data_IF_754282362418
#
_entry.id   IF_754282362418
#
_cell.length_a   1.000
_cell.length_b   1.000
_cell.length_c   1.000
_cell.angle_alpha   90.00
_cell.angle_beta   90.00
_cell.angle_gamma   90.00
#
_symmetry.space_group_name_H-M   'P 1'
#
loop_
_entity.id
_entity.type
_entity.pdbx_description
1 polymer ?
#
# COMPACT_ATOMS: atom_id res chain seq x y z
N UNK A 1 -18.97 28.87 -16.19
CA UNK A 1 -17.26 29.58 -16.23
C UNK A 1 -16.35 28.49 -16.86
N UNK A 2 -15.53 29.36 -17.59
CA UNK A 2 -14.83 28.04 -18.70
C UNK A 2 -13.37 27.93 -17.62
N UNK A 3 -12.74 26.77 -17.80
CA UNK A 3 -11.40 25.94 -17.72
C UNK A 3 -10.28 26.78 -17.69
N UNK A 4 -10.11 27.82 -18.59
CA UNK A 4 -8.92 28.63 -18.47
C UNK A 4 -8.97 29.93 -17.46
N UNK A 5 -10.32 30.27 -16.99
CA UNK A 5 -10.65 31.25 -16.17
C UNK A 5 -10.07 30.98 -14.33
N UNK A 6 -10.59 29.46 -14.05
CA UNK A 6 -10.15 28.69 -12.63
C UNK A 6 -8.63 28.59 -12.65
N UNK A 7 -8.15 28.57 -13.61
CA UNK A 7 -6.23 28.56 -14.08
C UNK A 7 -5.73 29.62 -13.55
N UNK A 8 -6.21 31.13 -14.10
CA UNK A 8 -5.97 32.19 -13.56
C UNK A 8 -6.00 32.81 -12.51
N UNK A 9 -7.24 31.60 -11.77
CA UNK A 9 -7.51 32.38 -10.36
C UNK A 9 -6.45 31.58 -9.54
N UNK A 10 -5.48 30.51 -9.83
CA UNK A 10 -4.27 29.64 -8.89
C UNK A 10 -3.20 30.35 -8.92
N UNK A 11 -3.24 31.24 -9.99
CA UNK A 11 -1.71 31.61 -10.47
C UNK A 11 -1.55 33.32 -8.90
N UNK A 12 -2.58 33.58 -8.39
CA UNK A 12 -2.50 34.81 -7.87
C UNK A 12 -2.46 34.40 -5.89
N UNK A 13 -2.76 33.15 -5.46
CA UNK A 13 -2.86 33.06 -4.12
C UNK A 13 -1.44 32.58 -3.68
N UNK A 14 -0.53 33.56 -3.58
CA UNK A 14 0.16 33.43 -2.61
C UNK A 14 -0.36 33.89 -1.03
N UNK A 15 -1.32 33.55 -0.19
CA UNK A 15 -2.18 33.73 1.01
C UNK A 15 -2.87 32.80 0.72
N UNK A 16 -2.75 31.53 1.97
CA UNK A 16 -2.46 31.74 3.08
C UNK A 16 -2.50 30.52 3.60
N UNK A 17 -1.30 29.99 4.30
CA UNK A 17 -0.26 28.81 4.61
C UNK A 17 -1.38 28.47 5.70
N UNK A 18 -1.83 29.07 5.86
CA UNK A 18 -2.85 29.30 8.10
C UNK A 18 -4.17 28.72 7.18
N UNK A 19 -4.84 28.82 6.23
CA UNK A 19 -6.41 28.72 5.85
C UNK A 19 -6.26 27.41 5.16
N UNK A 20 -4.76 27.05 4.52
CA UNK A 20 -4.78 25.79 3.74
C UNK A 20 -4.70 24.74 5.03
N UNK A 21 -3.90 25.33 6.44
CA UNK A 21 -3.81 24.13 7.33
C UNK A 21 -5.07 23.83 7.64
N UNK A 22 -5.46 25.05 8.19
CA UNK A 22 -7.06 24.85 8.75
C UNK A 22 -8.13 24.05 7.54
N UNK A 23 -8.12 24.29 6.58
CA UNK A 23 -8.82 23.57 5.21
C UNK A 23 -8.11 21.72 5.36
N UNK A 24 -6.70 21.60 6.15
CA UNK A 24 -6.53 19.82 6.14
C UNK A 24 -6.91 19.94 7.47
N UNK A 25 -6.90 20.63 8.45
CA UNK A 25 -7.12 20.05 9.46
C UNK A 25 -8.67 19.94 9.74
N UNK A 26 -9.44 20.51 8.76
CA UNK A 26 -11.11 20.08 8.67
C UNK A 26 -11.39 18.84 7.71
N UNK A 27 -10.63 18.80 6.74
CA UNK A 27 -10.44 17.38 6.02
C UNK A 27 -9.38 16.61 6.98
N UNK A 28 -10.12 16.14 8.34
CA UNK A 28 -9.51 14.90 8.50
C UNK A 28 -9.12 13.50 7.55
N UNK A 29 -8.27 13.85 6.94
CA UNK A 29 -7.88 12.67 5.89
C UNK A 29 -7.81 11.65 6.86
N UNK A 30 -9.40 10.73 6.45
CA UNK A 30 -9.72 9.60 6.20
C UNK A 30 -8.26 8.96 5.58
N UNK A 31 -7.23 8.81 6.65
CA UNK A 31 -6.09 8.23 6.56
C UNK A 31 -6.74 6.53 6.11
N UNK A 32 -6.91 5.87 4.72
CA UNK A 32 -8.00 4.89 4.37
C UNK A 32 -7.52 3.48 4.83
N UNK A 33 -8.33 3.44 6.28
CA UNK A 33 -8.05 2.38 7.29
C UNK A 33 -7.10 1.41 7.20
N UNK A 34 -6.20 1.54 7.94
CA UNK A 34 -4.81 0.29 8.13
C UNK A 34 -5.30 -1.04 7.78
N UNK A 35 -5.04 -1.52 6.68
CA UNK A 35 -5.28 -3.01 5.90
C UNK A 35 -4.83 -4.02 7.23
N UNK A 36 -6.13 -4.72 7.34
CA UNK A 36 -6.17 -5.97 8.81
C UNK A 36 -5.99 -7.29 7.98
N UNK A 37 -5.28 -8.18 8.99
CA UNK A 37 -4.77 -9.72 8.58
C UNK A 37 -5.73 -10.56 8.41
N UNK A 38 -6.03 -10.61 6.97
CA UNK A 38 -6.75 -11.52 5.96
C UNK A 38 -8.13 -10.61 4.99
N UNK A 39 -7.69 -9.41 5.12
CA UNK A 39 -8.48 -8.47 4.24
C UNK A 39 -7.87 -8.82 2.67
N UNK A 40 -8.89 -8.55 1.56
CA UNK A 40 -8.45 -8.74 0.48
C UNK A 40 -8.52 -7.44 0.11
N UNK A 41 -8.00 -7.38 -0.88
CA UNK A 41 -7.97 -6.26 -1.99
C UNK A 41 -7.26 -6.55 -3.54
N UNK A 42 -8.67 -6.46 -4.75
CA UNK A 42 -8.95 -6.71 -5.55
C UNK A 42 -7.74 -5.21 -6.16
N UNK A 43 -6.79 -5.48 -7.32
CA UNK A 43 -6.06 -4.82 -7.72
C UNK A 43 -5.87 -4.52 -9.26
N UNK A 44 -6.21 -2.83 -9.00
CA UNK A 44 -7.85 -2.75 -10.46
C UNK A 44 -6.41 -1.73 -11.47
N UNK A 45 -5.23 -1.35 -10.61
CA UNK A 45 -4.32 -0.55 -11.23
C UNK A 45 -3.45 -0.26 -10.57
N UNK A 46 -2.24 0.55 -11.62
CA UNK A 46 -0.98 1.19 -10.73
C UNK A 46 -1.06 2.07 -11.14
N UNK A 47 0.22 3.66 -10.28
CA UNK A 47 0.63 4.96 -10.14
C UNK A 47 1.59 5.02 -10.00
N UNK A 48 2.70 5.71 -10.83
CA UNK A 48 4.31 6.13 -10.38
C UNK A 48 4.96 5.25 -11.39
N UNK A 49 6.19 6.11 -11.69
CA UNK A 49 6.86 5.81 -12.86
C UNK A 49 8.03 5.20 -12.35
N UNK A 50 8.60 5.27 -10.97
CA UNK A 50 9.77 4.88 -10.82
C UNK A 50 9.08 3.73 -9.01
N UNK A 51 9.80 2.81 -9.41
CA UNK A 51 9.86 1.97 -7.90
C UNK A 51 9.50 2.68 -6.72
N UNK A 52 10.36 3.57 -6.18
CA UNK A 52 9.74 4.58 -4.90
C UNK A 52 8.49 5.05 -4.89
N UNK A 53 7.70 5.25 -5.99
CA UNK A 53 6.98 5.94 -6.34
C UNK A 53 5.76 5.49 -6.73
N UNK A 54 5.96 3.84 -6.75
CA UNK A 54 5.27 2.83 -7.36
C UNK A 54 4.03 2.64 -6.27
N UNK A 55 2.72 2.76 -6.66
CA UNK A 55 1.65 2.53 -5.85
C UNK A 55 0.16 1.63 -6.83
N UNK A 56 0.05 0.30 -6.14
CA UNK A 56 -0.86 -0.43 -6.46
C UNK A 56 -2.46 0.24 -6.05
N UNK A 57 -3.03 0.43 -7.04
CA UNK A 57 -4.39 1.20 -6.76
C UNK A 57 -5.13 -0.27 -6.68
N UNK A 58 -6.13 -0.53 -5.46
CA UNK A 58 -6.58 -1.49 -4.75
C UNK A 58 -7.85 -0.97 -4.60
N UNK A 59 -9.29 -1.88 -4.88
CA UNK A 59 -10.70 -1.59 -4.40
C UNK A 59 -11.04 -3.05 -2.97
N UNK A 60 -11.55 -2.18 -1.74
CA UNK A 60 -11.61 -3.07 -0.66
C UNK A 60 -12.90 -3.27 -0.45
N UNK A 61 -13.74 -4.42 -0.26
CA UNK A 61 -15.05 -4.69 0.01
C UNK A 61 -16.32 -5.01 -1.30
N UNK A 62 -17.15 -4.67 -0.29
CA UNK A 62 -18.27 -4.64 -1.48
C UNK A 62 -18.38 -3.12 -1.69
N UNK A 63 -18.43 -1.86 -1.23
CA UNK A 63 -18.29 -0.56 -1.09
C UNK A 63 -17.52 -0.25 -2.49
N UNK A 64 -16.08 -1.02 -3.11
CA UNK A 64 -15.70 -1.05 -4.10
C UNK A 64 -14.28 0.52 -3.86
N UNK A 65 -14.19 0.95 -2.62
CA UNK A 65 -13.39 1.73 -1.60
C UNK A 65 -12.31 1.51 -2.21
N UNK A 66 -11.37 2.66 -2.75
CA UNK A 66 -10.23 2.87 -3.67
C UNK A 66 -8.98 2.91 -2.54
N UNK A 67 -8.06 1.97 -2.51
CA UNK A 67 -7.00 2.00 -1.66
C UNK A 67 -5.94 1.94 -2.22
N UNK A 68 -4.62 2.90 -1.99
CA UNK A 68 -3.34 3.53 -2.18
C UNK A 68 -2.48 2.57 -1.80
N UNK A 69 -1.83 1.54 -2.24
CA UNK A 69 -0.94 0.58 -1.48
C UNK A 69 0.68 0.63 -2.16
N UNK A 70 1.15 1.87 -1.50
CA UNK A 70 2.97 1.56 -2.33
C UNK A 70 3.33 0.49 -2.12
N UNK A 71 3.81 -0.25 -3.19
CA UNK A 71 4.62 -0.88 -3.75
C UNK A 71 5.93 -1.70 -2.48
N UNK A 72 6.52 -0.57 -2.44
CA UNK A 72 7.42 -0.76 -1.09
C UNK A 72 7.18 -1.63 0.45
N UNK A 73 5.51 -1.34 0.40
CA UNK A 73 5.17 -1.93 1.58
C UNK A 73 4.90 -3.49 1.22
N UNK A 74 5.07 -3.95 -0.24
CA UNK A 74 5.17 -5.34 -0.80
C UNK A 74 5.92 -5.77 -0.11
N UNK A 75 7.61 -5.39 -0.67
CA UNK A 75 8.70 -5.75 0.00
C UNK A 75 9.25 -5.09 1.15
N UNK A 76 8.81 -4.37 1.58
CA UNK A 76 9.56 -3.83 2.60
C UNK A 76 9.92 -4.88 3.68
N UNK A 77 11.70 -4.49 3.95
CA UNK A 77 12.23 -5.39 5.04
C UNK A 77 12.04 -4.73 6.16
N UNK A 78 12.86 -5.08 7.21
CA UNK A 78 13.24 -4.50 8.58
C UNK A 78 14.32 -3.28 8.50
N UNK A 79 14.83 -2.63 9.21
CA UNK A 79 15.83 -2.33 8.82
C UNK A 79 17.47 -2.42 8.96
N UNK A 80 17.17 -3.33 10.02
CA UNK A 80 18.84 -4.23 10.41
C UNK A 80 18.67 -5.02 9.25
N UNK A 81 17.30 -5.48 8.01
CA UNK A 81 17.85 -6.36 7.40
C UNK A 81 16.99 -7.93 7.44
N UNK A 82 16.75 -8.26 8.50
CA UNK A 82 17.17 -9.69 9.43
C UNK A 82 15.28 -10.11 9.17
N UNK A 83 14.26 -9.16 9.63
CA UNK A 83 13.38 -9.66 9.00
C UNK A 83 12.67 -9.29 8.03
N UNK A 84 12.01 -9.96 6.80
CA UNK A 84 11.46 -10.15 5.51
C UNK A 84 10.07 -10.44 5.57
N UNK A 85 9.18 -9.91 4.70
CA UNK A 85 7.52 -10.57 4.60
C UNK A 85 7.99 -12.02 4.42
N UNK A 86 9.13 -13.35 4.06
CA UNK A 86 9.05 -14.32 3.83
C UNK A 86 8.99 -14.36 4.90
N UNK A 87 9.63 -14.49 6.28
CA UNK A 87 10.29 -14.97 7.67
C UNK A 87 8.96 -14.50 8.51
N UNK A 88 7.86 -13.76 8.23
CA UNK A 88 6.51 -13.31 8.91
C UNK A 88 5.39 -14.63 8.51
N UNK A 89 4.95 -15.52 9.50
CA UNK A 89 4.68 -16.91 9.42
C UNK A 89 3.25 -16.73 9.04
N UNK A 90 1.96 -16.67 8.02
CA UNK A 90 0.94 -17.05 7.30
C UNK A 90 -0.02 -16.71 9.10
N UNK A 91 -0.57 -16.12 8.49
CA UNK A 91 -2.14 -16.00 9.58
C UNK A 91 -2.90 -17.55 9.24
N UNK A 92 -3.37 -17.70 10.62
CA UNK A 92 -3.69 -19.72 10.39
C UNK A 92 -5.27 -19.19 9.75
N UNK A 93 -5.97 -18.70 9.95
CA UNK A 93 -7.55 -18.65 8.84
C UNK A 93 -7.47 -18.82 7.23
N UNK A 94 -6.04 -17.25 7.58
CA UNK A 94 -5.90 -17.26 5.64
C UNK A 94 -5.47 -18.27 5.01
N UNK A 95 -3.91 -18.84 5.64
CA UNK A 95 -3.85 -20.03 5.37
C UNK A 95 -4.90 -21.40 5.20
N UNK A 96 -5.93 -21.65 5.83
CA UNK A 96 -7.27 -22.40 6.53
C UNK A 96 -7.79 -22.65 4.83
N UNK A 97 -8.22 -21.23 5.07
CA UNK A 97 -8.91 -20.06 3.49
C UNK A 97 -8.31 -20.82 2.52
N UNK A 98 -7.09 -20.65 2.25
CA UNK A 98 -6.87 -20.24 0.63
C UNK A 98 -5.82 -21.38 0.73
N UNK A 99 -5.04 -22.18 1.42
CA UNK A 99 -4.33 -22.95 1.39
C UNK A 99 -3.12 -22.84 0.32
N UNK A 100 -2.72 -24.04 -0.90
CA UNK A 100 -2.18 -24.18 -1.85
C UNK A 100 -2.40 -23.37 -3.01
N UNK A 101 -3.19 -22.22 -2.87
CA UNK A 101 -3.38 -21.16 -3.36
C UNK A 101 -2.49 -19.65 -3.36
N UNK A 102 -2.20 -19.74 -2.24
CA UNK A 102 -1.61 -18.65 -1.81
C UNK A 102 0.08 -18.53 -2.66
N UNK A 103 0.43 -17.44 -3.44
CA UNK A 103 1.47 -16.97 -4.02
C UNK A 103 1.90 -15.71 -2.99
N UNK A 104 3.17 -15.55 -2.19
CA UNK A 104 3.59 -14.93 -1.75
C UNK A 104 4.17 -13.82 -2.77
N UNK A 105 3.70 -12.35 -2.37
CA UNK A 105 4.31 -11.95 -3.07
C UNK A 105 5.42 -11.16 -3.39
N UNK A 106 6.25 -10.98 -1.94
CA UNK A 106 7.22 -10.92 -1.73
C UNK A 106 8.47 -11.61 -2.52
N UNK A 107 8.14 -12.80 -2.37
CA UNK A 107 9.16 -14.40 -2.80
C UNK A 107 8.97 -13.53 -4.56
N UNK A 108 7.97 -13.14 -5.10
CA UNK A 108 7.99 -13.21 -6.73
C UNK A 108 8.71 -12.06 -7.09
N UNK A 109 8.64 -10.95 -6.68
CA UNK A 109 8.66 -9.32 -6.52
C UNK A 109 10.46 -9.59 -6.95
N UNK A 110 11.24 -10.64 -5.49
CA UNK A 110 12.44 -10.32 -5.61
C UNK A 110 13.16 -11.06 -6.66
N UNK A 111 12.23 -12.26 -7.69
CA UNK A 111 12.70 -12.53 -9.08
C UNK A 111 11.91 -12.05 -9.97
N UNK A 112 11.44 -11.18 -9.93
CA UNK A 112 10.20 -10.82 -11.02
C UNK A 112 10.59 -9.20 -11.60
N UNK A 113 11.01 -8.85 -12.75
CA UNK A 113 10.83 -7.45 -13.13
C UNK A 113 9.81 -6.91 -13.11
N UNK A 114 9.55 -5.03 -12.57
CA UNK A 114 8.52 -4.61 -12.15
C UNK A 114 7.06 -4.45 -13.20
N UNK A 115 7.44 -4.87 -14.44
CA UNK A 115 6.23 -4.63 -14.88
C UNK A 115 5.38 -5.80 -15.21
N UNK A 116 6.67 -7.36 -15.23
CA UNK A 116 6.03 -8.60 -15.33
C UNK A 116 5.39 -8.39 -13.30
N UNK A 117 5.76 -8.41 -12.64
CA UNK A 117 4.83 -8.14 -11.45
C UNK A 117 3.76 -7.40 -11.34
N UNK A 118 3.82 -6.25 -12.47
CA UNK A 118 2.11 -5.39 -12.54
C UNK A 118 1.27 -6.31 -12.89
N UNK A 119 1.79 -6.87 -14.23
CA UNK A 119 0.89 -7.54 -15.06
C UNK A 119 0.65 -8.76 -14.23
N UNK A 120 1.09 -9.52 -13.66
CA UNK A 120 0.53 -10.94 -12.90
C UNK A 120 -0.05 -10.28 -11.91
N UNK A 121 -0.24 -8.78 -11.62
CA UNK A 121 -1.20 -8.31 -9.88
C UNK A 121 -2.60 -7.84 -10.30
N UNK A 122 -2.19 -7.11 -11.51
CA UNK A 122 -2.76 -6.67 -12.14
C UNK A 122 -4.63 -7.21 -12.23
N UNK A 123 -5.83 -6.80 -11.86
CA UNK A 123 -6.76 -7.84 -11.72
C UNK A 123 -7.30 -9.17 -10.70
N UNK A 124 -6.24 -9.17 -10.12
CA UNK A 124 -6.08 -10.25 -9.66
C UNK A 124 -5.98 -9.48 -7.84
N UNK A 125 -7.04 -10.48 -6.92
CA UNK A 125 -7.31 -10.52 -5.66
C UNK A 125 -5.55 -11.06 -4.93
N UNK A 126 -5.50 -9.62 -3.82
CA UNK A 126 -4.21 -10.17 -2.99
C UNK A 126 -4.62 -9.77 -1.90
N UNK A 127 -3.99 -10.68 -0.36
CA UNK A 127 -4.82 -10.98 0.69
C UNK A 127 -3.70 -10.10 2.03
N UNK A 128 -3.60 -9.81 2.57
CA UNK A 128 -2.97 -9.67 3.81
C UNK A 128 -2.89 -10.85 4.79
N UNK A 129 -1.82 -11.63 3.96
CA UNK A 129 -1.68 -13.23 5.05
C UNK A 129 -1.20 -13.09 6.58
N UNK A 130 -0.47 -11.79 6.55
CA UNK A 130 0.08 -11.76 8.02
C UNK A 130 1.05 -10.40 8.26
N UNK A 131 1.27 -9.97 9.88
CA UNK A 131 2.49 -9.18 9.74
C UNK A 131 3.39 -9.39 11.21
N UNK A 132 4.09 -8.41 11.16
CA UNK A 132 5.13 -8.56 12.46
C UNK A 132 5.25 -7.10 12.62
N UNK A 133 5.29 -6.67 14.04
CA UNK A 133 5.99 -5.21 14.48
C UNK A 133 7.13 -5.98 14.83
N UNK A 134 8.56 -4.83 13.72
CA UNK A 134 9.89 -4.70 14.16
C UNK A 134 10.44 -3.21 14.99
N UNK A 135 11.27 -3.27 15.28
CA UNK A 135 12.00 -2.26 16.24
C UNK A 135 12.69 -1.65 14.54
N UNK A 136 12.33 -0.14 14.80
CA UNK A 136 13.10 0.89 14.11
C UNK A 136 13.45 1.85 14.34
N UNK A 137 14.33 2.52 13.53
CA UNK A 137 15.09 3.80 14.19
C UNK A 137 14.46 5.13 12.94
N UNK A 138 13.50 6.20 13.77
CA UNK A 138 13.37 7.31 12.65
C UNK A 138 14.06 8.60 12.93
N UNK A 139 14.69 9.14 12.61
CA UNK A 139 15.34 10.73 13.14
C UNK A 139 16.21 10.52 14.25
N UNK A 140 16.90 8.94 14.87
CA UNK A 140 17.86 8.74 16.29
C UNK A 140 16.44 8.45 17.33
N UNK A 141 15.52 7.88 17.28
CA UNK A 141 14.32 7.86 17.86
C UNK A 141 14.04 6.51 17.26
N UNK A 142 14.12 5.73 18.90
CA UNK A 142 13.30 4.45 18.61
C UNK A 142 12.13 4.08 18.40
N UNK A 143 11.56 3.64 17.57
CA UNK A 143 10.08 3.40 17.33
C UNK A 143 9.62 1.57 16.90
N UNK A 144 8.29 1.48 16.86
CA UNK A 144 7.94 0.54 15.58
C UNK A 144 7.22 0.73 14.63
N UNK A 145 7.88 -0.86 13.71
CA UNK A 145 7.46 -0.37 12.22
C UNK A 145 6.72 -1.60 11.45
N UNK A 146 5.22 -2.23 11.33
CA UNK A 146 5.01 -3.37 11.14
C UNK A 146 6.07 -3.32 9.19
N UNK A 147 6.35 -5.27 9.30
CA UNK A 147 6.61 -6.00 8.45
C UNK A 147 5.29 -6.51 7.46
N UNK A 148 4.64 -6.34 6.68
CA UNK A 148 3.22 -6.96 6.34
C UNK A 148 4.30 -8.41 5.42
N UNK A 149 2.83 -9.15 4.96
CA UNK A 149 3.51 -10.38 4.03
C UNK A 149 1.83 -10.53 3.13
N UNK A 150 1.70 -10.17 2.04
CA UNK A 150 0.91 -9.92 0.94
C UNK A 150 1.13 -11.37 0.64
N UNK A 151 0.16 -11.88 0.12
CA UNK A 151 0.13 -13.20 -0.92
C UNK A 151 -1.08 -12.86 -1.91
N UNK A 152 -0.94 -12.82 -2.94
CA UNK A 152 -1.73 -13.42 -4.54
C UNK A 152 -2.44 -14.23 -4.29
N UNK A 153 -3.54 -14.42 -4.29
CA UNK A 153 -4.63 -15.14 -4.40
C UNK A 153 -4.87 -16.05 -5.81
N UNK A 154 -4.55 -17.19 -5.90
CA UNK A 154 -4.59 -18.15 -7.34
C UNK A 154 -5.85 -18.27 -7.52
N UNK A 155 -6.12 -18.37 -8.99
CA UNK A 155 -7.74 -18.77 -8.80
C UNK A 155 -7.84 -20.84 -9.30
#
# INVERSE_FOLDING_TARGET
MNRKEYLIAQGNVQKDVSALAETLKTQLAVFPEAIKVGEELKVIGFKGETLNDLYLICTRGEDEEVYELKYTILTRKSQDGLTTPSEIPCNETVQEKYKDKLQFIYSIAKNMFVPALVELLLDKTIVLAGEKEVPATFHGVATKTKIKKFALIME
#
